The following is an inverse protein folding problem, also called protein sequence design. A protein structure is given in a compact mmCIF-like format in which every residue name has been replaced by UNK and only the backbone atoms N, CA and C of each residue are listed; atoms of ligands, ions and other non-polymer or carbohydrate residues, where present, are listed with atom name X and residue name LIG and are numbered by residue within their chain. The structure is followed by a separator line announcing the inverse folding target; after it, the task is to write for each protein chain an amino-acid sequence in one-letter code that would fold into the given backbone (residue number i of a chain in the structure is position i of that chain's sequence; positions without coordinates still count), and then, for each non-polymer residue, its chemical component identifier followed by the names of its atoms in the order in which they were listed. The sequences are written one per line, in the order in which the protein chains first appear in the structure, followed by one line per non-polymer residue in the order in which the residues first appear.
data_IF_538678326948
#
_entry.id   IF_538678326948
#
_cell.length_a   1.000
_cell.length_b   1.000
_cell.length_c   1.000
_cell.angle_alpha   90.00
_cell.angle_beta   90.00
_cell.angle_gamma   90.00
#
_symmetry.space_group_name_H-M   'P 1'
#
loop_
_entity.id
_entity.type
_entity.pdbx_description
1 polymer ?
#
# COMPACT_ATOMS: atom_id res chain seq x y z
N UNK A 1 -55.57 20.06 84.73
CA UNK A 1 -54.77 19.35 84.47
C UNK A 1 -54.91 18.75 83.55
N UNK A 2 -53.58 18.87 82.34
CA UNK A 2 -53.30 19.26 81.01
C UNK A 2 -53.55 17.62 80.27
N UNK A 3 -54.33 17.75 79.18
CA UNK A 3 -54.04 16.47 77.95
C UNK A 3 -53.85 17.44 76.87
N UNK A 4 -52.60 16.64 76.57
CA UNK A 4 -51.95 17.31 75.11
C UNK A 4 -52.45 16.30 73.98
N UNK A 5 -52.85 17.35 73.04
CA UNK A 5 -53.25 16.50 71.54
C UNK A 5 -51.92 15.84 71.11
N UNK A 6 -52.04 14.35 70.45
CA UNK A 6 -50.81 14.08 69.46
C UNK A 6 -51.34 13.20 68.62
N UNK A 7 -51.52 14.41 67.68
CA UNK A 7 -52.05 13.71 66.05
C UNK A 7 -50.69 12.48 66.02
N UNK A 8 -51.32 11.21 65.85
CA UNK A 8 -50.13 10.29 65.09
C UNK A 8 -49.81 10.56 63.78
N UNK A 9 -48.89 11.58 63.38
CA UNK A 9 -48.74 11.32 61.57
C UNK A 9 -47.61 10.14 61.59
N UNK A 10 -48.44 8.90 60.84
CA UNK A 10 -47.83 7.86 60.28
C UNK A 10 -47.07 8.10 58.60
N UNK A 11 -46.10 8.22 58.81
CA UNK A 11 -45.07 8.79 57.74
C UNK A 11 -44.82 7.62 56.93
N UNK A 12 -45.76 7.20 56.14
CA UNK A 12 -45.22 5.67 55.37
C UNK A 12 -43.88 6.24 54.25
N UNK A 13 -42.75 5.88 54.48
CA UNK A 13 -41.87 5.72 53.77
C UNK A 13 -41.91 4.71 52.54
N UNK A 14 -42.35 4.58 51.80
CA UNK A 14 -42.21 4.01 50.78
C UNK A 14 -41.02 4.08 49.94
N UNK A 15 -40.89 2.71 50.16
CA UNK A 15 -39.16 2.31 49.60
C UNK A 15 -39.20 2.40 48.48
N UNK A 16 -39.25 3.22 47.60
CA UNK A 16 -39.59 3.14 46.03
C UNK A 16 -37.97 2.44 45.71
N UNK A 17 -38.49 1.24 45.35
CA UNK A 17 -37.05 0.59 44.60
C UNK A 17 -36.96 1.18 43.46
N UNK A 18 -35.74 1.86 43.38
CA UNK A 18 -35.36 2.29 41.60
C UNK A 18 -34.92 1.26 41.14
N UNK A 19 -36.27 0.54 40.25
CA UNK A 19 -35.10 -0.53 39.42
C UNK A 19 -34.27 0.19 38.15
N UNK A 20 -33.27 0.06 38.97
CA UNK A 20 -31.78 0.45 37.73
C UNK A 20 -32.26 -0.75 37.33
N UNK A 21 -32.69 0.23 35.85
CA UNK A 21 -32.96 -1.03 34.77
C UNK A 21 -31.12 -0.97 34.29
N UNK A 22 -30.33 -2.09 34.86
CA UNK A 22 -29.57 -2.04 34.89
C UNK A 22 -29.39 -2.60 33.66
N UNK A 23 -28.59 -1.54 32.85
CA UNK A 23 -27.22 -1.42 31.56
C UNK A 23 -26.51 -2.71 32.22
N UNK A 24 -26.73 -3.72 31.50
CA UNK A 24 -26.24 -5.13 31.06
C UNK A 24 -25.29 -4.90 30.11
N UNK A 25 -23.46 -4.75 30.27
CA UNK A 25 -23.02 -4.50 29.24
C UNK A 25 -22.87 -5.68 28.85
N UNK A 26 -22.86 -5.97 26.96
CA UNK A 26 -22.84 -6.47 26.34
C UNK A 26 -21.52 -7.31 26.14
N UNK A 27 -21.21 -8.12 25.29
CA UNK A 27 -20.17 -8.50 24.90
C UNK A 27 -19.39 -7.54 24.39
N UNK A 28 -17.81 -7.77 23.62
CA UNK A 28 -17.42 -6.12 22.83
C UNK A 28 -18.04 -6.24 21.60
N UNK A 29 -18.64 -5.01 21.15
CA UNK A 29 -19.16 -5.21 19.72
C UNK A 29 -18.17 -4.52 19.06
N UNK A 30 -17.44 -4.56 18.36
CA UNK A 30 -16.97 -4.00 16.84
C UNK A 30 -17.13 -2.96 16.08
N UNK A 31 -16.91 -1.84 16.68
CA UNK A 31 -17.71 -0.59 15.29
C UNK A 31 -16.64 -1.06 13.86
N UNK A 32 -15.86 -1.46 14.10
CA UNK A 32 -14.79 -1.69 12.85
C UNK A 32 -13.52 -1.87 13.23
N UNK A 33 -12.66 -2.20 11.77
CA UNK A 33 -11.04 -2.55 11.82
C UNK A 33 -10.80 -1.08 10.78
N UNK A 34 -10.06 -0.04 11.45
CA UNK A 34 -9.79 1.02 10.61
C UNK A 34 -8.53 0.72 10.48
N UNK A 35 -8.45 1.31 8.96
CA UNK A 35 -6.63 1.00 8.32
C UNK A 35 -7.16 1.45 6.85
N UNK A 36 -5.73 1.28 6.11
CA UNK A 36 -5.50 1.55 4.68
C UNK A 36 -6.25 0.50 4.33
N UNK A 37 -6.68 0.37 3.25
CA UNK A 37 -7.21 -0.95 2.55
C UNK A 37 -6.99 -0.89 1.18
N UNK A 38 -5.63 -0.97 0.76
CA UNK A 38 -5.08 -0.77 -0.12
C UNK A 38 -3.50 -0.54 -0.07
N UNK A 39 -2.80 -1.57 -0.33
CA UNK A 39 -1.40 -1.63 0.60
C UNK A 39 -0.58 -2.33 -0.74
N UNK A 40 0.38 -1.72 -1.14
CA UNK A 40 1.59 -2.48 -2.19
C UNK A 40 2.31 -3.36 -1.28
N UNK A 41 2.64 -4.49 -2.30
CA UNK A 41 3.67 -5.25 -1.87
C UNK A 41 4.50 -5.42 -0.79
N UNK A 42 4.72 -5.48 0.53
CA UNK A 42 6.23 -5.18 1.00
C UNK A 42 6.13 -4.38 1.62
N UNK A 43 5.04 -3.16 1.85
CA UNK A 43 4.80 -1.93 2.47
C UNK A 43 4.08 -2.67 3.44
N UNK A 44 4.16 -1.84 4.95
CA UNK A 44 3.59 -1.60 6.36
C UNK A 44 2.21 -0.38 6.13
N UNK A 45 1.55 -1.25 6.16
CA UNK A 45 0.18 -0.69 6.94
C UNK A 45 -0.44 -0.64 8.47
N UNK A 46 -1.34 0.51 8.68
CA UNK A 46 -1.73 0.37 10.47
C UNK A 46 -2.66 -0.19 10.40
N UNK A 47 -3.66 -1.10 11.11
CA UNK A 47 -4.50 -1.16 11.27
C UNK A 47 -5.14 -0.92 13.11
N UNK A 48 -6.35 -0.22 13.71
CA UNK A 48 -6.71 0.32 14.86
C UNK A 48 -8.73 -0.49 14.75
N UNK A 49 -8.48 -1.28 15.90
CA UNK A 49 -9.80 -1.45 16.11
C UNK A 49 -10.72 -0.70 16.80
N UNK A 50 -11.31 -0.70 16.80
CA UNK A 50 -12.68 0.45 17.42
C UNK A 50 -14.05 -0.61 18.04
N UNK A 51 -13.77 -0.40 19.58
CA UNK A 51 -14.81 -1.01 20.12
C UNK A 51 -15.88 -0.05 20.93
N UNK A 52 -17.18 -0.28 20.33
CA UNK A 52 -17.97 0.20 20.89
C UNK A 52 -18.31 0.32 22.34
N UNK A 53 -19.23 1.22 22.70
CA UNK A 53 -19.15 1.40 24.47
C UNK A 53 -20.06 0.92 25.07
N UNK A 54 -19.28 -0.30 25.96
CA UNK A 54 -20.66 -1.44 26.25
C UNK A 54 -19.83 -2.55 26.87
N UNK A 55 -18.28 -2.85 26.70
CA UNK A 55 -17.47 -4.13 27.06
C UNK A 55 -17.44 -3.78 28.89
N UNK A 56 -17.08 -4.34 29.22
CA UNK A 56 -17.17 -4.55 30.93
C UNK A 56 -15.31 -4.77 31.03
N UNK A 57 -14.59 -4.02 31.66
CA UNK A 57 -13.13 -4.42 32.04
C UNK A 57 -12.32 -4.12 30.76
N UNK A 58 -10.67 -4.55 31.10
CA UNK A 58 -9.80 -4.31 30.22
C UNK A 58 -10.48 -5.57 29.18
N UNK A 59 -9.47 -5.06 27.86
CA UNK A 59 -9.83 -5.46 26.83
C UNK A 59 -8.47 -6.62 26.05
N UNK A 60 -8.47 -7.35 25.72
CA UNK A 60 -7.46 -7.99 25.02
C UNK A 60 -7.61 -8.45 23.64
N UNK A 61 -6.46 -7.96 22.71
CA UNK A 61 -6.98 -8.45 21.32
C UNK A 61 -6.19 -9.49 20.37
N UNK A 62 -6.56 -10.03 19.55
CA UNK A 62 -5.89 -10.89 19.21
C UNK A 62 -6.26 -11.18 17.49
N UNK A 63 -5.00 -10.92 17.10
CA UNK A 63 -5.24 -10.45 15.08
C UNK A 63 -4.84 -11.68 14.29
N UNK A 64 -5.40 -11.77 13.27
CA UNK A 64 -4.48 -12.72 12.44
C UNK A 64 -4.98 -12.24 10.78
N UNK A 65 -3.88 -12.64 10.12
CA UNK A 65 -4.05 -12.38 8.72
C UNK A 65 -3.81 -13.36 8.21
N UNK A 66 -4.60 -13.70 6.61
CA UNK A 66 -4.27 -14.79 5.62
C UNK A 66 -2.81 -14.91 5.03
N UNK A 67 -2.03 -13.97 5.06
CA UNK A 67 -0.78 -13.61 4.61
C UNK A 67 -0.60 -12.25 5.16
N UNK A 68 0.92 -11.89 5.02
CA UNK A 68 1.50 -11.07 5.49
C UNK A 68 2.14 -11.36 6.79
N UNK A 69 3.10 -10.54 7.62
CA UNK A 69 3.11 -10.73 8.64
C UNK A 69 2.79 -9.50 10.07
N UNK A 70 2.55 -9.63 10.93
CA UNK A 70 1.98 -8.47 12.29
C UNK A 70 3.69 -8.31 12.18
N UNK A 71 3.97 -6.66 12.42
CA UNK A 71 5.00 -6.05 13.52
C UNK A 71 4.73 -6.15 14.62
N UNK A 72 5.32 -4.71 15.17
CA UNK A 72 4.41 -4.66 16.72
C UNK A 72 3.17 -4.09 16.56
N UNK A 73 3.06 -5.04 17.77
CA UNK A 73 1.26 -4.92 18.17
C UNK A 73 1.25 -4.22 19.40
N UNK A 74 0.17 -3.18 19.95
CA UNK A 74 -0.07 -1.95 20.51
C UNK A 74 -1.71 -2.75 20.81
N UNK A 75 -1.71 -3.52 22.05
CA UNK A 75 -3.57 -3.46 22.21
C UNK A 75 -4.34 -3.45 21.12
N UNK A 76 -5.06 -2.30 20.55
CA UNK A 76 -6.16 -2.14 19.75
C UNK A 76 -5.42 -2.08 18.58
N UNK A 77 -4.08 -1.84 18.28
CA UNK A 77 -3.68 -1.32 16.93
C UNK A 77 -2.08 -2.06 17.02
N UNK A 78 -2.47 -3.14 15.22
CA UNK A 78 -0.77 -3.73 14.85
C UNK A 78 -0.16 -2.56 13.64
N UNK A 79 0.88 -3.09 13.79
CA UNK A 79 1.06 -2.86 12.03
C UNK A 79 1.49 -4.28 11.25
N UNK A 80 1.09 -4.07 10.20
CA UNK A 80 0.97 -5.24 9.32
C UNK A 80 1.69 -5.13 8.11
N UNK A 81 2.87 -5.90 7.39
CA UNK A 81 3.52 -5.93 6.34
C UNK A 81 3.41 -6.79 5.45
N UNK A 82 2.24 -5.88 4.52
CA UNK A 82 1.81 -6.78 3.27
C UNK A 82 2.74 -7.90 2.43
N UNK A 83 2.36 -9.03 2.08
CA UNK A 83 2.81 -10.30 1.40
C UNK A 83 3.71 -9.71 0.10
N UNK A 84 4.56 -10.48 -0.59
CA UNK A 84 5.71 -10.26 -1.64
C UNK A 84 4.72 -10.54 -2.95
N UNK A 85 3.63 -11.15 -2.55
CA UNK A 85 2.82 -11.58 -3.78
C UNK A 85 1.26 -10.14 -3.91
N UNK A 86 0.36 -9.71 -4.99
CA UNK A 86 -0.56 -8.58 -4.59
C UNK A 86 -1.72 -10.09 -4.57
N UNK A 87 -3.36 -9.31 -3.91
CA UNK A 87 -4.09 -10.03 -3.96
C UNK A 87 -5.42 -9.48 -2.89
N UNK A 88 -5.80 -10.44 -2.44
CA UNK A 88 -7.09 -10.05 -1.18
C UNK A 88 -6.52 -10.37 0.09
N UNK A 89 -6.11 -9.83 0.66
CA UNK A 89 -6.06 -10.02 2.57
C UNK A 89 -6.71 -9.96 3.05
N UNK A 90 -7.17 -11.02 4.30
CA UNK A 90 -8.06 -11.00 5.51
C UNK A 90 -7.16 -10.67 6.60
N UNK A 91 -7.73 -9.13 7.01
CA UNK A 91 -6.99 -9.27 8.65
C UNK A 91 -8.69 -9.12 9.43
N UNK A 92 -8.32 -9.91 10.55
CA UNK A 92 -9.01 -10.69 11.41
C UNK A 92 -8.76 -10.00 13.07
N UNK A 93 -9.64 -9.56 13.86
CA UNK A 93 -9.68 -9.22 15.20
C UNK A 93 -10.56 -9.76 15.88
N UNK A 94 -10.05 -10.62 17.31
CA UNK A 94 -11.01 -11.07 18.03
C UNK A 94 -10.62 -9.95 19.21
N UNK A 95 -11.55 -9.63 20.06
CA UNK A 95 -11.56 -9.06 21.00
C UNK A 95 -11.99 -9.15 22.21
N UNK A 96 -11.58 -9.57 23.37
CA UNK A 96 -12.06 -10.52 24.50
C UNK A 96 -11.99 -9.56 25.82
N UNK A 97 -13.53 -9.54 26.50
CA UNK A 97 -13.27 -8.59 27.64
C UNK A 97 -13.05 -9.66 29.25
N UNK A 98 -12.99 -8.22 29.93
CA UNK A 98 -12.78 -8.67 31.48
C UNK A 98 -13.52 -9.78 32.12
N UNK A 99 -14.55 -10.21 31.44
CA UNK A 99 -15.27 -11.49 31.95
C UNK A 99 -15.64 -12.60 30.66
N UNK A 100 -14.41 -12.55 29.36
CA UNK A 100 -13.94 -13.79 28.76
C UNK A 100 -14.87 -13.20 27.63
N UNK A 101 -15.75 -12.98 27.52
CA UNK A 101 -16.76 -12.44 26.36
C UNK A 101 -15.94 -11.99 25.35
N UNK A 102 -16.47 -12.24 23.56
CA UNK A 102 -15.35 -12.14 22.82
C UNK A 102 -16.35 -11.58 21.52
N UNK A 103 -15.69 -11.11 20.62
CA UNK A 103 -16.13 -9.95 19.76
C UNK A 103 -15.05 -10.27 18.40
N UNK A 104 -15.82 -10.66 17.10
CA UNK A 104 -14.43 -10.49 16.02
C UNK A 104 -15.04 -10.03 15.00
N UNK A 105 -14.21 -9.70 14.19
CA UNK A 105 -14.89 -8.85 12.87
C UNK A 105 -13.32 -8.81 12.13
N UNK A 106 -13.29 -8.65 10.47
CA UNK A 106 -12.44 -8.34 9.77
C UNK A 106 -12.41 -7.68 8.59
N UNK A 107 -11.81 -6.80 8.02
CA UNK A 107 -11.38 -6.58 7.02
C UNK A 107 -10.80 -6.83 5.98
N UNK A 108 -11.08 -6.56 4.66
CA UNK A 108 -10.25 -6.89 3.73
C UNK A 108 -9.50 -6.48 3.13
N UNK A 109 -8.29 -6.46 2.41
CA UNK A 109 -7.30 -5.53 2.47
C UNK A 109 -6.53 -5.82 1.17
N UNK A 110 -6.62 -5.30 -0.03
CA UNK A 110 -6.37 -5.18 -1.58
C UNK A 110 -4.90 -5.30 -1.44
N UNK A 111 -3.66 -6.34 -2.05
CA UNK A 111 -1.96 -6.01 -2.00
C UNK A 111 -2.24 -5.90 -3.56
N UNK A 112 -1.95 -4.43 -3.91
CA UNK A 112 -1.29 -4.36 -5.01
C UNK A 112 0.08 -4.23 -5.19
N UNK A 113 0.56 -4.65 -6.74
CA UNK A 113 2.13 -4.93 -7.38
C UNK A 113 2.67 -3.34 -6.91
N UNK A 114 3.98 -3.35 -6.89
CA UNK A 114 4.36 -1.88 -6.47
C UNK A 114 4.74 -1.09 -7.53
N UNK A 115 4.23 -0.02 -7.74
CA UNK A 115 4.95 0.60 -8.92
C UNK A 115 5.68 1.65 -9.12
N UNK A 116 6.90 1.92 -9.84
CA UNK A 116 7.97 2.91 -9.55
C UNK A 116 8.24 3.65 -10.86
N UNK A 117 7.97 4.72 -10.87
CA UNK A 117 8.37 5.40 -12.39
C UNK A 117 9.68 5.28 -12.73
N UNK A 118 10.11 4.82 -13.41
CA UNK A 118 11.42 5.01 -13.90
C UNK A 118 11.86 5.68 -14.95
N UNK A 119 11.21 6.56 -15.85
CA UNK A 119 11.75 7.66 -16.50
C UNK A 119 10.35 8.20 -16.57
N UNK A 120 10.19 9.12 -16.78
CA UNK A 120 9.27 10.38 -16.98
C UNK A 120 9.30 11.81 -17.96
N UNK A 121 10.07 11.52 -18.60
CA UNK A 121 10.40 12.88 -19.43
C UNK A 121 9.63 13.34 -20.55
N UNK A 122 9.43 14.35 -20.67
CA UNK A 122 9.34 15.32 -22.42
C UNK A 122 10.77 16.56 -22.75
N UNK A 123 10.95 16.47 -23.45
CA UNK A 123 12.26 17.55 -24.06
C UNK A 123 13.21 17.01 -25.24
N UNK A 124 14.10 17.72 -25.92
CA UNK A 124 14.59 17.77 -26.96
C UNK A 124 16.43 16.73 -26.57
N UNK A 125 16.72 16.02 -27.44
CA UNK A 125 18.11 15.64 -26.99
C UNK A 125 18.40 16.20 -28.80
N UNK A 126 19.52 16.84 -28.64
CA UNK A 126 20.07 17.49 -29.99
C UNK A 126 20.94 16.89 -30.87
N UNK A 127 21.00 17.20 -31.89
CA UNK A 127 21.61 16.61 -32.84
C UNK A 127 22.59 15.92 -32.18
N UNK A 128 23.61 14.81 -32.60
CA UNK A 128 24.86 14.45 -31.88
C UNK A 128 24.61 13.64 -30.52
N UNK A 129 23.81 14.08 -29.77
CA UNK A 129 23.81 13.82 -28.44
C UNK A 129 23.00 12.78 -28.48
N UNK A 130 23.13 12.32 -26.76
CA UNK A 130 21.78 11.22 -26.25
C UNK A 130 21.32 11.83 -24.76
N UNK A 131 20.55 11.42 -24.40
CA UNK A 131 19.94 11.16 -23.25
C UNK A 131 19.99 9.96 -22.11
N UNK A 132 20.25 9.80 -21.51
CA UNK A 132 19.84 8.42 -20.29
C UNK A 132 19.39 8.89 -18.92
N UNK A 133 18.61 7.91 -18.38
CA UNK A 133 18.23 7.65 -16.98
C UNK A 133 18.51 6.15 -16.42
N UNK A 134 18.54 6.21 -15.51
CA UNK A 134 19.05 4.82 -14.68
C UNK A 134 18.27 4.59 -13.66
N UNK A 135 18.53 3.59 -12.87
CA UNK A 135 17.83 2.84 -11.86
C UNK A 135 17.87 1.26 -11.53
N UNK A 136 18.05 0.43 -10.27
CA UNK A 136 18.26 -0.22 -9.64
C UNK A 136 17.10 -1.15 -9.92
N UNK A 137 17.08 -1.98 -10.87
CA UNK A 137 16.05 -2.55 -11.23
C UNK A 137 16.07 -4.48 -10.61
N UNK A 138 14.74 -4.62 -9.73
CA UNK A 138 14.69 -5.89 -9.20
C UNK A 138 14.43 -7.28 -10.50
N UNK A 139 14.90 -8.13 -9.83
CA UNK A 139 14.25 -9.71 -10.91
C UNK A 139 13.07 -9.91 -10.69
N UNK A 140 12.75 -10.06 -11.59
CA UNK A 140 10.54 -10.42 -12.00
C UNK A 140 9.83 -9.28 -12.14
N UNK A 141 10.78 -8.02 -11.94
CA UNK A 141 9.91 -6.81 -12.02
C UNK A 141 9.30 -6.57 -13.47
N UNK A 142 7.93 -6.00 -14.16
CA UNK A 142 7.90 -5.45 -15.10
C UNK A 142 8.36 -4.31 -15.60
N UNK A 143 8.95 -4.53 -16.47
CA UNK A 143 9.43 -2.65 -16.99
C UNK A 143 8.09 -2.88 -18.03
N UNK A 144 7.64 -1.65 -18.40
CA UNK A 144 6.33 -1.28 -19.57
C UNK A 144 6.19 0.30 -19.49
N UNK A 145 5.71 1.00 -20.52
CA UNK A 145 5.92 2.20 -20.97
C UNK A 145 6.06 2.61 -22.41
N UNK A 146 5.90 3.79 -22.74
CA UNK A 146 5.49 4.29 -24.23
C UNK A 146 6.32 5.31 -23.98
N UNK A 147 6.99 5.53 -25.63
CA UNK A 147 7.93 6.60 -26.03
C UNK A 147 7.24 6.92 -27.30
N UNK A 148 7.09 8.44 -27.70
CA UNK A 148 6.88 8.93 -28.82
C UNK A 148 8.08 10.00 -29.29
N UNK A 149 8.51 10.05 -30.30
CA UNK A 149 9.05 11.17 -30.81
C UNK A 149 8.73 11.68 -32.21
N UNK A 150 8.88 12.66 -32.32
CA UNK A 150 8.79 13.62 -33.29
C UNK A 150 9.47 13.53 -34.69
N UNK A 151 10.59 12.64 -34.98
CA UNK A 151 11.59 11.61 -36.08
C UNK A 151 11.32 10.58 -35.78
N UNK A 152 11.63 9.78 -37.10
CA UNK A 152 11.46 8.38 -37.44
C UNK A 152 12.60 7.62 -37.22
N UNK A 153 13.73 7.79 -36.93
CA UNK A 153 14.69 7.77 -36.87
C UNK A 153 15.86 7.32 -35.97
N UNK A 154 15.09 7.01 -34.29
CA UNK A 154 16.01 7.39 -33.27
C UNK A 154 15.00 6.19 -32.27
N UNK A 155 15.85 5.65 -31.54
CA UNK A 155 15.53 4.07 -30.99
C UNK A 155 15.52 4.76 -29.21
N UNK A 156 14.78 4.06 -28.66
CA UNK A 156 14.43 4.06 -27.61
C UNK A 156 15.39 2.48 -27.14
N UNK A 157 16.62 2.75 -26.12
CA UNK A 157 17.43 1.28 -26.37
C UNK A 157 17.29 1.02 -23.90
N UNK A 158 16.91 0.00 -23.88
CA UNK A 158 17.03 -0.38 -22.64
C UNK A 158 18.49 -1.01 -22.65
N UNK A 159 19.35 -1.09 -21.40
CA UNK A 159 20.91 -1.96 -21.62
C UNK A 159 20.64 -2.28 -20.37
N UNK A 160 20.91 -3.36 -20.12
CA UNK A 160 22.20 -3.51 -18.27
C UNK A 160 23.18 -2.83 -19.07
N UNK A 161 24.13 -2.66 -17.36
CA UNK A 161 25.27 -2.21 -16.92
C UNK A 161 26.06 -2.44 -17.96
N UNK A 162 26.13 -3.66 -18.65
CA UNK A 162 27.17 -3.70 -19.41
C UNK A 162 27.48 -3.45 -20.81
N UNK A 163 26.03 -3.48 -21.34
CA UNK A 163 25.81 -3.15 -22.48
C UNK A 163 25.72 -1.48 -22.83
N UNK A 164 25.55 -0.94 -21.65
CA UNK A 164 25.84 0.15 -21.49
C UNK A 164 26.78 0.81 -21.95
N UNK A 165 28.21 0.55 -20.38
CA UNK A 165 29.47 0.86 -21.15
C UNK A 165 29.63 0.45 -22.42
N UNK A 166 29.77 -0.62 -23.00
CA UNK A 166 29.34 -1.07 -24.75
C UNK A 166 29.37 -0.08 -25.77
N UNK A 167 28.06 0.29 -25.49
CA UNK A 167 27.46 1.55 -26.36
C UNK A 167 28.21 2.90 -25.92
N UNK A 168 28.58 3.11 -24.95
CA UNK A 168 29.19 4.52 -24.83
C UNK A 168 30.94 4.20 -25.40
N UNK A 169 31.25 3.12 -25.66
CA UNK A 169 32.34 2.88 -25.94
C UNK A 169 32.72 3.05 -27.37
N UNK A 170 31.10 3.00 -28.37
CA UNK A 170 31.05 2.11 -29.18
C UNK A 170 31.16 1.19 -30.01
N UNK A 171 31.20 0.02 -28.91
CA UNK A 171 31.54 -1.79 -28.88
C UNK A 171 30.16 -2.15 -29.72
N UNK A 172 30.28 -3.03 -29.75
CA UNK A 172 28.96 -4.49 -30.45
C UNK A 172 28.27 -4.49 -28.38
N UNK A 173 26.84 -4.34 -28.70
CA UNK A 173 26.22 -4.62 -27.59
C UNK A 173 24.84 -5.39 -28.05
N UNK A 174 24.03 -5.27 -27.42
CA UNK A 174 22.80 -6.03 -26.88
C UNK A 174 22.08 -5.57 -26.03
N UNK A 175 21.02 -4.29 -26.70
CA UNK A 175 19.97 -4.53 -25.90
C UNK A 175 18.71 -4.87 -25.47
N UNK A 176 18.74 -5.38 -24.34
CA UNK A 176 17.24 -5.90 -23.60
C UNK A 176 16.25 -5.49 -24.96
N UNK A 177 16.15 -4.22 -24.63
CA UNK A 177 15.10 -3.26 -25.39
C UNK A 177 15.42 -2.05 -26.90
N UNK A 178 15.09 -2.52 -27.65
CA UNK A 178 15.42 -1.79 -28.95
C UNK A 178 14.07 -1.57 -29.58
N UNK A 179 13.68 -0.66 -29.37
CA UNK A 179 12.23 0.14 -29.98
C UNK A 179 12.42 1.34 -31.10
N UNK A 180 11.67 1.63 -32.20
CA UNK A 180 11.69 3.27 -32.26
C UNK A 180 11.08 4.08 -32.12
N UNK A 181 11.51 5.24 -31.78
CA UNK A 181 10.74 6.08 -30.83
C UNK A 181 9.36 6.36 -31.28
N UNK A 182 9.32 6.46 -32.55
CA UNK A 182 8.28 7.39 -33.35
C UNK A 182 7.06 6.45 -33.25
N UNK A 183 5.78 7.24 -32.78
CA UNK A 183 4.76 6.70 -32.46
C UNK A 183 4.33 5.32 -31.95
N UNK A 184 5.83 5.01 -30.69
CA UNK A 184 5.93 3.60 -30.34
C UNK A 184 4.81 3.68 -29.49
N UNK A 185 4.01 2.14 -30.06
CA UNK A 185 2.59 1.89 -28.92
C UNK A 185 3.22 1.54 -27.64
N UNK A 186 2.26 0.74 -26.74
CA UNK A 186 2.82 0.64 -25.52
C UNK A 186 3.80 -0.72 -25.24
N UNK A 187 5.22 -0.66 -24.54
CA UNK A 187 5.72 -2.11 -24.60
C UNK A 187 6.07 -2.69 -23.13
N UNK A 188 6.37 -3.50 -23.05
CA UNK A 188 6.56 -4.34 -21.42
C UNK A 188 7.67 -5.32 -21.71
N UNK A 189 8.36 -5.51 -21.11
CA UNK A 189 9.17 -6.45 -20.47
C UNK A 189 9.43 -6.92 -19.52
N UNK A 190 10.56 -8.27 -18.84
CA UNK A 190 10.44 -8.32 -17.04
C UNK A 190 11.96 -8.13 -17.18
N UNK A 191 12.34 -7.76 -15.91
CA UNK A 191 13.89 -7.65 -15.49
C UNK A 191 14.56 -9.15 -15.58
N UNK A 192 15.53 -9.68 -15.98
CA UNK A 192 15.28 -11.45 -15.92
C UNK A 192 16.10 -11.49 -14.52
N UNK A 193 17.33 -10.54 -14.19
CA UNK A 193 18.48 -10.20 -13.19
C UNK A 193 18.15 -9.37 -12.28
N UNK A 194 18.60 -8.92 -11.23
CA UNK A 194 18.35 -8.05 -10.76
C UNK A 194 19.52 -6.89 -11.01
N UNK A 195 19.77 -6.01 -10.95
CA UNK A 195 21.22 -4.91 -11.33
C UNK A 195 20.45 -3.30 -12.02
N UNK A 196 21.90 -2.84 -12.24
CA UNK A 196 21.75 -0.90 -12.86
C UNK A 196 21.22 -1.65 -14.51
N UNK A 197 19.39 -0.96 -14.86
CA UNK A 197 19.74 -0.66 -16.07
C UNK A 197 19.62 0.97 -17.02
N UNK A 198 19.62 0.96 -17.82
CA UNK A 198 19.86 2.44 -18.43
C UNK A 198 18.83 2.00 -19.28
N UNK A 199 18.04 3.50 -19.70
CA UNK A 199 16.94 3.80 -20.74
C UNK A 199 17.60 4.61 -20.72
N UNK A 200 17.96 4.53 -23.00
CA UNK A 200 18.87 5.64 -23.43
C UNK A 200 17.97 6.21 -24.84
N UNK A 201 17.83 7.69 -24.60
CA UNK A 201 17.27 7.93 -26.17
C UNK A 201 18.18 8.85 -26.62
N UNK A 202 18.73 7.78 -28.05
CA UNK A 202 20.13 7.93 -28.70
C UNK A 202 20.10 8.86 -29.76
N UNK A 203 19.86 10.10 -29.86
CA UNK A 203 20.50 10.76 -31.37
C UNK A 203 22.03 11.44 -31.50
N UNK A 204 22.81 10.29 -31.41
CA UNK A 204 23.77 10.66 -31.48
C UNK A 204 24.41 10.55 -33.00
N UNK A 205 23.66 9.60 -34.14
CA UNK A 205 23.60 9.46 -35.53
C UNK A 205 22.28 10.24 -36.16
N UNK A 206 21.99 11.31 -35.54
CA UNK A 206 20.66 12.01 -35.85
C UNK A 206 21.11 13.17 -36.65
N UNK A 207 20.47 14.00 -37.51
CA UNK A 207 21.59 15.43 -37.91
C UNK A 207 20.77 16.01 -37.70
N UNK A 208 19.61 16.55 -36.48
CA UNK A 208 18.41 17.27 -36.30
C UNK A 208 18.29 16.79 -34.87
N UNK A 209 18.04 17.88 -33.88
CA UNK A 209 17.08 18.01 -32.70
C UNK A 209 15.62 17.05 -32.55
N UNK A 210 15.56 16.35 -32.12
CA UNK A 210 14.24 15.15 -31.79
C UNK A 210 13.71 15.56 -30.33
N UNK A 211 12.75 15.60 -30.81
CA UNK A 211 11.87 15.95 -29.26
C UNK A 211 11.54 14.36 -28.78
N UNK A 212 10.81 14.39 -27.24
CA UNK A 212 11.11 13.20 -26.56
C UNK A 212 10.07 13.23 -25.90
N UNK A 213 8.68 12.80 -25.87
CA UNK A 213 7.69 12.45 -24.56
C UNK A 213 8.22 10.43 -24.17
N UNK A 214 8.30 10.82 -22.91
CA UNK A 214 8.47 9.51 -22.33
C UNK A 214 7.66 8.93 -21.30
N UNK A 215 7.43 7.78 -20.88
CA UNK A 215 6.47 7.68 -19.79
C UNK A 215 7.04 6.07 -19.62
N UNK A 216 7.90 5.53 -18.54
CA UNK A 216 8.36 4.36 -18.65
C UNK A 216 8.39 4.08 -16.81
N UNK A 217 7.97 2.73 -16.32
CA UNK A 217 7.07 2.01 -15.26
C UNK A 217 8.21 0.94 -14.74
N UNK A 218 8.47 0.65 -13.43
CA UNK A 218 8.49 -0.90 -13.33
C UNK A 218 7.56 -0.74 -12.38
N UNK A 219 7.03 -2.47 -12.59
CA UNK A 219 6.00 -2.58 -11.45
C UNK A 219 6.63 -4.19 -10.92
N UNK A 220 6.45 -4.67 -9.72
CA UNK A 220 6.11 -5.73 -9.13
C UNK A 220 5.53 -6.92 -9.81
N UNK A 221 5.92 -8.16 -9.62
CA UNK A 221 4.99 -9.31 -9.99
C UNK A 221 3.69 -9.26 -9.14
#
# INVERSE_FOLDING_TARGET
MRFVSYLLLLVITGLVAASRCGYQPGPPVIGGIEGRVQVAVQDTGSFVCRVEPGARGPLSYEWWCSAGVFGAQFDNRIQWQAPESSGLVLVKVQVTDGLGRKGSDSVQVRVVPRVVNFAVWEGAVKAGEAVWFFDSCPAGYRLQGQCSSDTTTIYLMFLDESNFGRWQAGESYEPRIRRLAYQAGAFYDTIPVSGLYFLVLDNTRGLRDCSYRLNVRLSSP
#
